data_IF_144027147807
#
_entry.id   IF_144027147807
#
_cell.length_a   1.000
_cell.length_b   1.000
_cell.length_c   1.000
_cell.angle_alpha   90.00
_cell.angle_beta   90.00
_cell.angle_gamma   90.00
#
_symmetry.space_group_name_H-M   'P 1'
#
loop_
_entity.id
_entity.type
_entity.pdbx_description
1 polymer ?
#
# COMPACT_ATOMS: atom_id res chain seq x y z
N UNK A 1 -6.00 23.63 17.13
CA UNK A 1 -4.24 23.77 16.71
C UNK A 1 -4.63 22.08 16.31
N UNK A 2 -5.45 21.87 15.08
CA UNK A 2 -4.98 20.13 14.40
C UNK A 2 -3.95 20.17 13.67
N UNK A 3 -3.26 18.58 14.99
CA UNK A 3 -2.50 18.12 14.45
C UNK A 3 -2.33 17.72 12.80
N UNK A 4 -2.19 18.10 11.86
CA UNK A 4 -1.58 17.82 10.89
C UNK A 4 -1.93 16.51 10.51
N UNK A 5 -3.15 16.05 9.63
CA UNK A 5 -2.77 14.68 9.20
C UNK A 5 -1.90 14.31 7.90
N UNK A 6 -1.01 15.06 7.56
CA UNK A 6 -0.11 15.41 7.04
C UNK A 6 1.30 14.12 7.28
N UNK A 7 1.55 13.23 6.73
CA UNK A 7 1.14 12.78 5.53
C UNK A 7 1.44 10.98 5.68
N UNK A 8 0.35 9.73 5.26
CA UNK A 8 0.54 8.55 5.37
C UNK A 8 1.33 8.26 4.53
N UNK A 9 3.01 8.30 4.38
CA UNK A 9 4.39 7.80 2.99
C UNK A 9 3.68 6.56 2.32
N UNK A 10 2.98 6.35 1.04
CA UNK A 10 2.00 4.87 0.82
C UNK A 10 3.06 4.08 0.70
N UNK A 11 4.15 4.55 0.16
CA UNK A 11 5.30 3.73 -0.26
C UNK A 11 6.10 3.79 0.51
N UNK A 12 6.39 3.77 1.93
CA UNK A 12 7.05 3.59 3.30
C UNK A 12 7.61 2.42 3.28
N UNK A 13 6.87 1.31 2.80
CA UNK A 13 7.72 -0.23 2.64
C UNK A 13 8.83 -0.57 1.35
N UNK A 14 8.68 0.46 0.34
CA UNK A 14 9.91 0.07 -0.32
C UNK A 14 11.38 1.24 0.16
N UNK A 15 12.12 0.16 -0.77
CA UNK A 15 13.71 1.29 -0.77
C UNK A 15 13.50 2.52 -0.57
N UNK A 16 14.24 3.64 -0.23
CA UNK A 16 14.02 4.85 -0.85
C UNK A 16 14.35 5.77 -2.27
N UNK A 17 15.31 4.61 -3.04
CA UNK A 17 15.71 4.85 -4.31
C UNK A 17 14.16 4.34 -5.20
N UNK A 18 13.65 3.55 -5.13
CA UNK A 18 12.53 3.21 -5.18
C UNK A 18 11.19 3.73 -5.11
N UNK A 19 10.84 4.59 -3.69
CA UNK A 19 10.09 5.40 -3.31
C UNK A 19 10.04 6.65 -4.09
N UNK A 20 11.44 7.30 -4.34
CA UNK A 20 11.92 8.78 -4.76
C UNK A 20 11.61 8.10 -6.72
N UNK A 21 11.90 7.32 -7.27
CA UNK A 21 11.42 7.23 -8.21
C UNK A 21 9.76 7.24 -8.75
N UNK A 22 9.05 6.91 -8.10
CA UNK A 22 7.83 6.70 -8.28
C UNK A 22 7.10 8.09 -7.89
N UNK A 23 7.53 9.20 -7.07
CA UNK A 23 7.34 10.37 -6.51
C UNK A 23 7.99 11.21 -7.76
N UNK A 24 9.00 10.67 -8.47
CA UNK A 24 9.51 11.62 -9.64
C UNK A 24 7.99 11.27 -11.14
N UNK A 25 7.62 9.80 -11.22
CA UNK A 25 7.18 9.31 -12.16
C UNK A 25 5.49 10.10 -11.86
N UNK A 26 5.64 10.52 -10.72
CA UNK A 26 3.72 10.70 -10.27
C UNK A 26 3.33 11.52 -10.92
N UNK A 27 4.86 13.03 -10.66
CA UNK A 27 4.68 14.18 -11.03
C UNK A 27 3.79 14.91 -12.53
N UNK A 28 3.18 13.44 -13.49
CA UNK A 28 2.32 13.83 -14.70
C UNK A 28 1.10 14.11 -14.38
N UNK A 29 -0.13 13.66 -15.23
CA UNK A 29 -1.36 13.49 -15.41
C UNK A 29 -2.10 12.73 -14.40
N UNK A 30 -1.94 13.30 -13.04
CA UNK A 30 -2.80 12.48 -11.89
C UNK A 30 -4.27 11.75 -12.42
N UNK A 31 -4.90 12.88 -13.27
CA UNK A 31 -6.54 12.44 -13.24
C UNK A 31 -6.09 10.89 -14.88
N UNK A 32 -5.19 11.21 -15.46
CA UNK A 32 -4.55 9.74 -16.01
C UNK A 32 -4.45 8.85 -15.64
N UNK A 33 -3.65 8.94 -14.60
CA UNK A 33 -3.03 8.28 -13.49
C UNK A 33 -4.35 7.42 -12.93
N UNK A 34 -5.19 8.02 -12.19
CA UNK A 34 -5.64 7.45 -11.59
C UNK A 34 -7.22 6.66 -12.63
N UNK A 35 -7.52 7.15 -13.58
CA UNK A 35 -8.16 6.68 -14.82
C UNK A 35 -7.42 5.04 -15.24
N UNK A 36 -6.38 4.85 -15.28
CA UNK A 36 -5.53 4.18 -15.12
C UNK A 36 -5.54 3.04 -14.42
N UNK A 37 -5.16 3.20 -13.03
CA UNK A 37 -5.18 2.75 -11.65
C UNK A 37 -6.75 1.84 -11.70
N UNK A 38 -7.88 2.89 -11.91
CA UNK A 38 -9.39 2.22 -12.18
C UNK A 38 -9.43 0.70 -13.31
N UNK A 39 -9.08 1.04 -13.93
CA UNK A 39 -8.81 0.09 -15.19
C UNK A 39 -7.59 -1.18 -14.92
N UNK A 40 -7.23 -1.16 -13.94
CA UNK A 40 -6.56 -2.47 -13.29
C UNK A 40 -6.92 -2.79 -12.09
N UNK A 41 -7.91 -2.59 -11.17
CA UNK A 41 -8.59 -2.49 -10.37
C UNK A 41 -10.21 -3.02 -10.51
N UNK A 42 -10.75 -2.89 -11.65
CA UNK A 42 -11.69 -3.83 -12.35
C UNK A 42 -11.16 -4.91 -13.06
N UNK A 43 -9.86 -5.24 -13.75
CA UNK A 43 -9.52 -6.22 -14.03
C UNK A 43 -8.58 -7.14 -12.72
N UNK A 44 -8.62 -6.47 -11.58
CA UNK A 44 -7.84 -7.61 -10.24
C UNK A 44 -9.35 -7.70 -9.49
N UNK A 45 -10.62 -7.16 -9.96
CA UNK A 45 -11.73 -8.00 -9.34
C UNK A 45 -11.87 -9.20 -8.72
N UNK A 46 -11.48 -9.22 -7.57
CA UNK A 46 -11.55 -10.89 -6.48
C UNK A 46 -13.13 -11.70 -7.23
N UNK A 47 -13.67 -11.34 -8.23
CA UNK A 47 -14.71 -12.18 -8.19
C UNK A 47 -14.64 -13.06 -10.01
N UNK A 48 -13.40 -12.47 -10.49
CA UNK A 48 -12.65 -12.77 -11.39
C UNK A 48 -11.78 -13.96 -11.45
N UNK A 49 -11.83 -15.11 -12.46
CA UNK A 49 -10.75 -16.24 -11.96
C UNK A 49 -9.76 -15.76 -12.40
N UNK A 50 -9.11 -16.70 -11.70
CA UNK A 50 -7.14 -16.05 -11.65
C UNK A 50 -6.95 -16.41 -13.28
N UNK A 51 -6.29 -15.40 -14.14
CA UNK A 51 -5.53 -15.93 -15.02
C UNK A 51 -4.13 -16.07 -15.58
N UNK A 52 -3.82 -16.54 -16.63
CA UNK A 52 -2.36 -16.88 -17.00
C UNK A 52 -1.01 -15.37 -17.03
N UNK A 53 -1.78 -14.36 -16.48
CA UNK A 53 -1.24 -13.06 -16.53
C UNK A 53 -1.58 -12.03 -15.38
N UNK A 54 -1.89 -12.62 -14.31
CA UNK A 54 -2.43 -12.04 -12.98
C UNK A 54 -1.67 -11.34 -12.21
N UNK A 55 0.15 -12.49 -12.23
CA UNK A 55 1.55 -11.74 -11.92
C UNK A 55 1.16 -10.02 -12.27
N UNK A 56 1.61 -10.69 -14.05
CA UNK A 56 1.77 -8.84 -14.56
C UNK A 56 0.98 -7.95 -14.16
N UNK A 57 -0.38 -8.47 -14.02
CA UNK A 57 -1.63 -6.95 -13.94
C UNK A 57 -1.20 -7.06 -12.72
N UNK A 58 -1.08 -7.60 -11.58
CA UNK A 58 -1.18 -7.10 -10.23
C UNK A 58 0.19 -6.14 -10.09
N UNK A 59 1.49 -6.62 -10.71
CA UNK A 59 2.49 -5.82 -10.89
C UNK A 59 2.19 -4.13 -11.15
N UNK A 60 1.42 -4.49 -12.67
CA UNK A 60 0.92 -3.23 -13.05
C UNK A 60 0.17 -2.11 -12.54
N UNK A 61 -0.74 -3.12 -12.08
CA UNK A 61 -2.03 -2.21 -11.35
C UNK A 61 -1.04 -1.44 -10.05
N UNK A 62 -0.26 -1.84 -8.91
CA UNK A 62 0.28 -2.04 -8.17
C UNK A 62 1.57 -0.69 -8.59
N UNK A 63 1.97 -0.66 -9.18
CA UNK A 63 3.07 0.31 -9.93
C UNK A 63 2.24 1.80 -10.44
N UNK A 64 0.63 1.69 -10.87
CA UNK A 64 -0.02 2.79 -11.22
C UNK A 64 -0.68 3.15 -9.85
N UNK A 65 -0.88 2.45 -9.08
CA UNK A 65 -1.69 2.93 -7.61
C UNK A 65 -1.03 3.88 -6.74
N UNK A 66 0.63 2.90 -6.68
CA UNK A 66 1.73 3.73 -6.25
C UNK A 66 2.20 5.03 -6.72
N UNK A 67 2.00 5.68 -7.66
CA UNK A 67 2.10 6.73 -8.45
C UNK A 67 1.04 7.95 -8.05
N UNK A 68 0.05 7.13 -8.14
CA UNK A 68 -1.56 8.05 -7.87
C UNK A 68 -1.21 8.17 -6.00
N UNK A 69 -1.27 7.27 -5.36
CA UNK A 69 -0.89 7.70 -3.59
C UNK A 69 0.37 8.52 -3.05
N UNK A 70 1.30 8.64 -4.28
CA UNK A 70 2.90 9.30 -3.84
C UNK A 70 2.43 10.81 -3.87
N UNK A 71 1.16 11.28 -4.29
CA UNK A 71 0.46 12.38 -4.33
C UNK A 71 0.23 12.70 -2.78
N UNK A 72 -0.33 11.89 -2.11
CA UNK A 72 -0.36 12.03 -0.68
C UNK A 72 -1.98 12.10 -0.25
N UNK A 73 -2.93 12.05 -1.80
CA UNK A 73 -4.38 11.96 -1.41
C UNK A 73 -4.54 10.68 -0.34
N UNK A 74 -5.31 10.29 0.90
CA UNK A 74 -6.02 9.72 1.22
C UNK A 74 -6.99 8.55 0.63
N UNK A 75 -7.19 8.91 -0.15
CA UNK A 75 -8.26 7.96 -1.19
C UNK A 75 -7.35 7.17 -1.97
N UNK A 76 -5.93 7.89 -2.23
CA UNK A 76 -4.93 6.98 -3.39
C UNK A 76 -4.85 6.23 -2.37
N UNK A 77 -3.86 6.31 -1.28
CA UNK A 77 -3.13 5.71 -0.41
C UNK A 77 -4.30 4.02 0.39
N UNK A 78 -5.62 4.67 0.49
CA UNK A 78 -6.39 3.34 0.60
C UNK A 78 -6.83 2.43 -0.69
N UNK A 79 -6.67 3.31 -2.17
CA UNK A 79 -6.94 2.47 -2.86
C UNK A 79 -5.60 1.39 -3.30
N UNK A 80 -4.48 2.02 -2.87
CA UNK A 80 -2.74 1.37 -3.03
C UNK A 80 -2.70 0.09 -1.64
N UNK A 81 -3.87 0.29 -0.50
CA UNK A 81 -3.65 -0.66 0.52
C UNK A 81 -4.82 -1.77 -0.51
N UNK A 82 -5.78 -1.71 -0.64
CA UNK A 82 -6.80 -2.92 -1.08
C UNK A 82 -6.05 -3.24 -2.50
N UNK A 83 -5.48 -2.47 -2.92
CA UNK A 83 -4.99 -3.49 -4.10
C UNK A 83 -3.91 -4.15 -3.82
N UNK A 84 -2.73 -3.78 -2.50
CA UNK A 84 -1.95 -4.76 -2.12
C UNK A 84 -2.43 -5.87 -1.58
N UNK A 85 -3.69 -5.69 -0.91
CA UNK A 85 -3.95 -6.83 -0.38
C UNK A 85 -5.02 -7.81 -1.47
N UNK A 86 -5.52 -7.24 -2.03
CA UNK A 86 -5.98 -8.24 -3.61
C UNK A 86 -5.16 -9.01 -3.80
N UNK A 87 -3.84 -8.59 -4.63
CA UNK A 87 -2.60 -8.99 -5.12
C UNK A 87 -2.12 -9.78 -4.52
N UNK A 88 -1.93 -9.80 -3.10
CA UNK A 88 -1.47 -10.50 -2.18
C UNK A 88 -2.34 -12.00 -2.13
N UNK A 89 -3.53 -11.72 -1.92
CA UNK A 89 -4.18 -12.84 -1.88
C UNK A 89 -4.39 -13.41 -3.02
N UNK A 90 -4.34 -13.25 -3.99
CA UNK A 90 -4.01 -13.51 -5.82
C UNK A 90 -2.86 -14.24 -6.02
N UNK A 91 -1.62 -13.92 -5.40
CA UNK A 91 -0.17 -14.37 -5.06
C UNK A 91 -0.28 -15.79 -4.33
N UNK A 92 -0.60 -15.62 -3.62
CA UNK A 92 -1.08 -16.68 -2.34
C UNK A 92 -1.20 -17.92 -3.08
N UNK A 93 -2.51 -17.59 -3.35
CA UNK A 93 -3.69 -18.35 -4.56
C UNK A 93 -2.80 -19.71 -5.17
N UNK A 94 -2.24 -18.56 -6.32
CA UNK A 94 -1.32 -19.08 -7.32
C UNK A 94 -0.07 -19.53 -6.89
N UNK A 95 0.36 -19.98 -5.96
CA UNK A 95 1.70 -20.92 -5.26
C UNK A 95 2.30 -19.56 -4.94
N UNK A 96 2.56 -18.62 -5.28
CA UNK A 96 3.44 -17.31 -4.58
C UNK A 96 3.21 -16.99 -3.58
N UNK A 97 3.28 -17.86 -2.49
CA UNK A 97 3.14 -17.52 -0.94
C UNK A 97 3.96 -16.14 -0.32
N UNK A 98 5.16 -16.30 -0.53
CA UNK A 98 5.81 -15.66 -0.26
C UNK A 98 5.82 -14.38 -0.23
N UNK A 99 5.72 -13.71 -1.85
CA UNK A 99 5.40 -12.82 -2.78
C UNK A 99 3.73 -12.55 -2.19
N UNK A 100 2.73 -12.92 -1.98
CA UNK A 100 1.72 -12.82 -1.88
C UNK A 100 1.30 -12.33 0.08
N UNK A 101 2.40 -13.14 0.85
CA UNK A 101 2.75 -12.76 2.20
C UNK A 101 3.30 -11.03 2.16
N UNK A 102 4.26 -10.77 1.64
CA UNK A 102 4.79 -9.56 1.28
C UNK A 102 4.27 -8.21 0.71
N UNK A 103 2.93 -8.21 -0.04
CA UNK A 103 1.85 -7.49 -0.50
C UNK A 103 0.71 -7.57 1.00
N UNK A 104 0.56 -8.28 1.36
CA UNK A 104 -0.61 -8.44 2.39
C UNK A 104 -0.02 -7.70 3.64
N UNK A 105 1.32 -8.16 4.12
CA UNK A 105 2.38 -7.57 4.66
C UNK A 105 2.00 -5.27 5.16
N UNK A 106 2.66 -5.34 3.80
CA UNK A 106 2.42 -3.89 3.13
C UNK A 106 0.93 -3.28 3.39
N UNK A 107 0.11 -3.91 2.99
CA UNK A 107 -1.24 -3.88 2.66
C UNK A 107 -1.66 -3.18 4.20
N UNK A 108 -1.62 -4.07 5.37
CA UNK A 108 -1.85 -4.10 6.89
C UNK A 108 -0.69 -2.98 7.39
N UNK A 109 0.25 -2.52 6.65
CA UNK A 109 1.30 -1.52 7.23
C UNK A 109 0.38 0.12 7.06
N UNK A 110 -0.25 -0.05 5.78
CA UNK A 110 -1.02 0.95 5.29
C UNK A 110 -2.20 0.97 6.45
N UNK A 111 -2.98 0.31 6.28
CA UNK A 111 -4.17 0.10 7.15
C UNK A 111 -3.87 0.44 9.11
N UNK A 112 -3.05 0.12 9.41
CA UNK A 112 -2.49 0.37 10.65
C UNK A 112 -2.40 1.96 11.07
N UNK A 113 -1.43 2.40 9.41
CA UNK A 113 -1.40 3.76 9.85
C UNK A 113 -2.77 5.15 9.72
N UNK A 114 -3.47 4.67 8.61
CA UNK A 114 -4.79 5.25 8.31
C UNK A 114 -5.44 5.36 9.72
N UNK A 115 -5.46 4.04 10.27
CA UNK A 115 -6.63 3.50 11.48
C UNK A 115 -5.77 4.69 12.27
N UNK A 116 -4.28 4.71 12.78
CA UNK A 116 -3.89 5.62 13.80
C UNK A 116 -4.04 7.11 13.36
N UNK A 117 -4.06 7.25 12.17
CA UNK A 117 -4.61 8.59 11.38
C UNK A 117 -5.95 8.72 11.83
N UNK A 118 -7.31 7.94 12.44
CA UNK A 118 -8.53 8.15 12.87
C UNK A 118 -8.92 7.45 11.46
N UNK A 119 -8.90 7.25 10.44
CA UNK A 119 -9.72 6.18 9.82
C UNK A 119 -10.58 4.94 10.29
N UNK A 120 -12.02 5.49 10.30
CA UNK A 120 -12.53 4.17 10.75
C UNK A 120 -12.53 2.97 9.89
N UNK A 121 -12.50 3.11 8.49
CA UNK A 121 -12.91 1.62 7.86
C UNK A 121 -11.44 1.49 7.93
N UNK A 122 -10.21 2.10 7.90
CA UNK A 122 -9.05 1.42 8.16
C UNK A 122 -8.83 0.65 9.38
N UNK A 123 -9.95 1.12 10.76
CA UNK A 123 -9.72 0.27 11.83
C UNK A 123 -10.18 -1.13 11.69
N UNK A 124 -11.81 -0.85 10.92
CA UNK A 124 -12.47 -2.11 10.58
C UNK A 124 -11.88 -3.25 10.11
N UNK A 125 -10.78 -3.00 9.15
CA UNK A 125 -10.11 -3.74 8.19
C UNK A 125 -8.92 -4.16 9.01
N UNK A 126 -8.52 -3.72 9.93
CA UNK A 126 -7.13 -4.22 10.32
C UNK A 126 -7.81 -5.27 11.56
N UNK A 127 -8.75 -4.51 12.50
CA UNK A 127 -9.62 -5.40 13.03
C UNK A 127 -10.01 -7.13 12.87
N UNK A 128 -10.39 -6.58 11.51
CA UNK A 128 -11.03 -7.93 10.77
C UNK A 128 -9.82 -8.50 10.43
N UNK A 129 -9.02 -8.34 9.51
CA UNK A 129 -7.49 -8.68 9.11
C UNK A 129 -6.59 -9.58 9.82
N UNK A 130 -6.48 -9.29 11.22
CA UNK A 130 -4.99 -9.37 12.01
C UNK A 130 -5.02 -10.72 12.09
N UNK A 131 -6.72 -10.94 12.71
CA UNK A 131 -7.06 -12.12 13.82
C UNK A 131 -6.22 -13.76 12.68
N UNK A 132 -6.81 -13.38 11.20
CA UNK A 132 -6.32 -14.13 9.60
C UNK A 132 -5.39 -14.37 9.55
N UNK A 133 -4.18 -13.79 10.06
CA UNK A 133 -2.98 -13.48 9.58
C UNK A 133 -1.58 -14.16 10.61
N UNK A 134 -0.96 -15.10 9.62
CA UNK A 134 0.30 -15.71 10.32
C UNK A 134 0.76 -14.56 11.02
N UNK A 135 1.73 -14.89 12.42
CA UNK A 135 2.21 -14.16 12.92
C UNK A 135 3.30 -13.56 12.70
N UNK A 136 4.11 -13.83 11.43
CA UNK A 136 5.34 -13.40 10.72
C UNK A 136 4.88 -12.54 9.78
N UNK A 137 3.47 -12.39 9.39
CA UNK A 137 2.93 -11.14 8.44
C UNK A 137 2.43 -10.16 9.19
N UNK A 138 2.09 -10.13 10.44
CA UNK A 138 1.79 -9.48 11.39
C UNK A 138 2.87 -8.52 12.20
N UNK A 139 3.51 -9.13 12.23
CA UNK A 139 5.15 -9.23 12.93
C UNK A 139 5.84 -7.63 11.37
N UNK A 140 5.79 -8.27 10.40
CA UNK A 140 6.61 -7.91 9.48
C UNK A 140 5.60 -6.45 8.64
N UNK A 141 3.91 -6.69 9.08
CA UNK A 141 3.41 -4.66 9.14
C UNK A 141 3.87 -4.18 9.72
N UNK A 142 4.29 -4.72 11.59
CA UNK A 142 4.75 -3.92 12.06
C UNK A 142 6.22 -2.95 12.00
N UNK A 143 6.86 -3.86 10.83
CA UNK A 143 8.23 -3.53 11.14
C UNK A 143 8.52 -2.21 9.96
N UNK A 144 7.21 -2.11 9.29
CA UNK A 144 7.41 -1.20 7.80
C UNK A 144 6.56 -0.27 8.25
N UNK A 145 5.88 0.29 9.58
CA UNK A 145 5.30 0.81 10.11
C UNK A 145 6.17 1.57 10.90
N UNK A 146 6.95 0.87 11.61
CA UNK A 146 8.25 1.46 12.38
C UNK A 146 9.63 2.56 11.52
N UNK A 147 9.64 1.89 10.32
CA UNK A 147 11.08 2.01 9.30
C UNK A 147 10.15 3.12 9.37
N UNK A 148 9.01 3.53 8.66
CA UNK A 148 8.76 4.75 8.15
C UNK A 148 8.64 6.29 9.26
N UNK A 149 8.27 5.55 10.27
CA UNK A 149 8.22 6.71 11.51
C UNK A 149 9.68 7.12 11.59
N UNK A 150 10.60 6.45 11.63
CA UNK A 150 11.96 6.74 11.85
C UNK A 150 12.81 7.42 10.92
N UNK A 151 12.35 7.34 9.98
CA UNK A 151 12.13 7.78 8.00
C UNK A 151 12.07 9.44 8.08
N UNK A 152 10.82 9.80 8.83
CA UNK A 152 9.89 11.23 9.06
C UNK A 152 10.42 12.08 10.18
N UNK A 153 11.06 11.09 11.46
CA UNK A 153 11.69 11.69 12.40
C UNK A 153 12.97 12.03 12.03
N UNK A 154 13.97 11.47 11.20
CA UNK A 154 14.86 11.99 10.97
C UNK A 154 14.93 13.29 9.72
N UNK A 155 13.90 13.12 8.96
CA UNK A 155 13.59 14.24 8.08
C UNK A 155 13.62 15.34 8.51
N UNK A 156 12.59 15.26 9.95
CA UNK A 156 12.79 16.74 10.79
C UNK A 156 13.55 17.15 11.70
N UNK A 157 15.14 16.76 11.89
CA UNK A 157 15.72 17.11 12.78
C UNK A 157 17.06 16.33 11.71
N UNK A 158 17.34 17.88 10.47
CA UNK A 158 18.94 17.29 10.17
C UNK A 158 20.39 17.78 10.54
N UNK A 159 19.89 17.95 12.09
CA UNK A 159 21.26 18.42 13.22
C UNK A 159 21.44 17.57 14.11
N UNK A 160 21.84 16.09 14.37
CA UNK A 160 22.07 15.80 15.50
C UNK A 160 23.70 14.67 14.72
#
# INVERSE_FOLDING_TARGET
MAESCDQIEPNGALPPIAAAIIRSAASGDLAAQRRIRQAWCDRLDPARPAGANDDMMAASGLFVARMCAANGDHSDAQMLATLLLTAGARLHDSGRVPLGWEFIAESLSLYERMSAAGDVEATDIVDDLVPTLPCEVVARAQFYARREKEASDASTNPEA
#
